data_IF_780056723036
#
_entry.id   IF_780056723036
#
_cell.length_a   1.000
_cell.length_b   1.000
_cell.length_c   1.000
_cell.angle_alpha   90.00
_cell.angle_beta   90.00
_cell.angle_gamma   90.00
#
_symmetry.space_group_name_H-M   'P 1'
#
loop_
_entity.id
_entity.type
_entity.pdbx_description
1 polymer ?
#
# COMPACT_ATOMS: atom_id res chain seq x y z
N UNK A 1 5.61 -3.96 -16.75
CA UNK A 1 5.28 -3.72 -15.23
C UNK A 1 3.96 -3.91 -14.47
N UNK A 2 2.65 -4.26 -15.80
CA UNK A 2 1.46 -3.82 -14.97
C UNK A 2 1.12 -4.77 -13.55
N UNK A 3 2.37 -6.04 -13.39
CA UNK A 3 1.39 -6.61 -11.90
C UNK A 3 1.87 -5.58 -10.53
N UNK A 4 2.48 -4.22 -10.87
CA UNK A 4 2.74 -2.95 -9.64
C UNK A 4 1.33 -2.41 -9.53
N UNK A 5 0.31 -2.51 -10.90
CA UNK A 5 -0.79 -1.92 -11.08
C UNK A 5 -2.03 -2.48 -9.89
N UNK A 6 -2.14 -3.99 -10.63
CA UNK A 6 -3.06 -4.87 -9.91
C UNK A 6 -3.06 -4.32 -8.20
N UNK A 7 -1.90 -4.03 -7.45
CA UNK A 7 -2.03 -3.69 -6.25
C UNK A 7 -2.89 -2.59 -5.91
N UNK A 8 -3.18 -1.67 -6.70
CA UNK A 8 -4.21 -0.85 -6.39
C UNK A 8 -5.84 -0.98 -6.10
N UNK A 9 -6.20 -2.53 -6.04
CA UNK A 9 -7.39 -3.34 -5.86
C UNK A 9 -7.42 -4.17 -5.15
N UNK A 10 -6.28 -4.46 -4.33
CA UNK A 10 -5.79 -5.88 -3.73
C UNK A 10 -5.93 -4.84 -2.43
N UNK A 11 -7.40 -5.58 -1.57
CA UNK A 11 -7.27 -5.12 -0.13
C UNK A 11 -6.93 -6.12 0.67
N UNK A 12 -6.92 -7.03 0.76
CA UNK A 12 -6.30 -8.41 1.60
C UNK A 12 -5.01 -8.49 1.63
N UNK A 13 -3.95 -8.11 0.65
CA UNK A 13 -2.33 -7.55 0.88
C UNK A 13 -2.33 -6.77 1.91
N UNK A 14 -2.97 -5.36 2.33
CA UNK A 14 -2.61 -5.09 3.41
C UNK A 14 -2.56 -5.53 5.11
N UNK A 15 -3.64 -6.81 5.15
CA UNK A 15 -3.59 -7.70 6.02
C UNK A 15 -2.03 -8.58 6.22
N UNK A 16 -2.20 -9.07 5.14
CA UNK A 16 -1.17 -10.08 4.93
C UNK A 16 0.44 -9.35 4.84
N UNK A 17 0.88 -8.86 4.19
CA UNK A 17 1.84 -8.09 3.90
C UNK A 17 2.57 -7.04 4.46
N UNK A 18 1.23 -6.18 4.34
CA UNK A 18 1.67 -4.77 5.11
C UNK A 18 0.88 -4.58 6.66
N UNK A 19 0.78 -5.73 7.49
CA UNK A 19 0.48 -6.08 9.05
C UNK A 19 -0.39 -5.08 9.32
N UNK A 20 -1.11 -4.82 8.58
CA UNK A 20 -2.62 -3.22 8.84
C UNK A 20 -3.84 -4.03 8.50
N UNK A 21 -4.74 -3.63 8.96
CA UNK A 21 -6.35 -3.83 8.90
C UNK A 21 -6.84 -3.19 7.84
N UNK A 22 -7.18 -3.58 6.79
CA UNK A 22 -7.97 -2.44 6.03
C UNK A 22 -9.23 -2.35 6.57
N UNK A 23 -9.60 -0.98 6.92
CA UNK A 23 -11.02 -0.41 7.76
C UNK A 23 -11.90 -0.02 6.39
N UNK A 24 -11.33 0.34 5.65
CA UNK A 24 -12.46 0.79 4.57
C UNK A 24 -11.71 0.54 2.95
N UNK A 25 -12.28 0.54 2.47
CA UNK A 25 -11.44 -0.10 1.20
C UNK A 25 -12.34 0.39 -0.24
N UNK A 26 -11.88 1.42 -0.88
CA UNK A 26 -13.17 1.93 -2.05
C UNK A 26 -11.71 2.16 -3.73
N UNK A 27 -12.02 1.69 -4.63
CA UNK A 27 -11.51 2.55 -6.24
C UNK A 27 -12.63 3.64 -6.48
N UNK A 28 -11.69 3.85 -7.42
CA UNK A 28 -12.62 4.72 -8.23
C UNK A 28 -11.59 4.80 -9.73
N UNK A 29 -12.20 4.56 -10.61
CA UNK A 29 -11.51 4.74 -12.27
C UNK A 29 -12.22 5.59 -12.98
N UNK A 30 -11.19 6.80 -13.54
CA UNK A 30 -12.09 7.48 -14.25
C UNK A 30 -11.10 8.47 -15.13
N UNK A 31 -11.48 8.56 -16.63
CA UNK A 31 -10.09 9.01 -17.32
C UNK A 31 -9.31 8.32 -17.32
N UNK A 32 -8.15 8.99 -17.32
CA UNK A 32 -6.88 8.27 -17.46
C UNK A 32 -6.12 8.36 -15.81
N UNK A 33 -6.99 8.49 -14.26
CA UNK A 33 -6.88 8.28 -13.36
C UNK A 33 -7.30 6.81 -12.70
N UNK A 34 -6.36 5.99 -12.17
CA UNK A 34 -7.32 5.15 -11.11
C UNK A 34 -6.83 5.37 -9.93
N UNK A 35 -7.73 5.45 -8.78
CA UNK A 35 -7.47 5.74 -7.27
C UNK A 35 -7.73 4.52 -6.34
N UNK A 36 -7.10 4.33 -5.69
CA UNK A 36 -7.49 3.72 -3.96
C UNK A 36 -7.34 4.45 -3.02
N UNK A 37 -8.35 4.51 -2.28
CA UNK A 37 -9.10 4.80 -1.14
C UNK A 37 -9.34 4.04 0.50
N UNK A 38 -8.26 4.37 0.96
CA UNK A 38 -8.19 2.84 2.12
C UNK A 38 -7.55 3.96 3.57
N UNK A 39 -8.60 3.32 4.38
CA UNK A 39 -8.83 3.25 5.87
C UNK A 39 -8.02 2.61 6.72
N UNK A 40 -7.16 2.25 7.74
CA UNK A 40 -6.21 1.17 7.71
C UNK A 40 -6.28 1.61 9.99
N UNK A 41 -5.74 0.23 10.59
CA UNK A 41 -5.56 0.23 11.84
C UNK A 41 -4.14 -0.99 12.04
N UNK A 42 -3.48 -0.49 12.68
CA UNK A 42 -1.86 -1.31 12.93
C UNK A 42 -2.69 -2.93 13.33
N UNK A 43 -2.36 -3.79 13.60
CA UNK A 43 -1.87 -5.15 14.27
C UNK A 43 -1.38 -5.27 15.05
N UNK A 44 -1.99 -5.28 16.53
CA UNK A 44 -1.54 -5.56 18.03
C UNK A 44 -0.39 -6.59 18.03
N UNK A 45 -0.67 -7.39 17.46
CA UNK A 45 0.49 -8.79 17.04
C UNK A 45 1.45 -8.61 16.25
N UNK A 46 1.90 -7.30 15.68
CA UNK A 46 3.00 -7.22 14.59
C UNK A 46 3.42 -5.77 14.94
N UNK A 47 5.09 -5.58 15.20
CA UNK A 47 5.66 -4.16 15.29
C UNK A 47 7.00 -4.78 14.55
N UNK A 48 7.18 -3.87 13.38
CA UNK A 48 8.34 -4.22 12.84
C UNK A 48 9.12 -3.29 11.87
N UNK A 49 8.80 -1.81 13.12
CA UNK A 49 9.41 -0.33 12.53
C UNK A 49 8.70 -0.20 11.25
N UNK A 50 7.79 -0.57 10.94
CA UNK A 50 7.01 -0.13 9.42
C UNK A 50 6.71 1.07 9.63
N UNK A 51 5.79 2.24 8.69
CA UNK A 51 5.13 2.98 8.83
C UNK A 51 3.18 2.43 9.35
N UNK A 52 2.97 0.95 9.22
CA UNK A 52 1.46 0.34 9.35
C UNK A 52 1.84 -0.33 10.92
N UNK A 53 3.22 -0.30 11.27
CA UNK A 53 2.97 -1.22 12.39
C UNK A 53 3.69 -0.99 14.18
N UNK A 54 3.19 -1.52 14.63
CA UNK A 54 3.51 -0.92 16.51
C UNK A 54 2.51 -0.28 16.92
N UNK A 55 2.68 1.04 17.62
CA UNK A 55 1.66 1.66 18.44
C UNK A 55 0.42 1.80 17.48
N UNK A 56 -0.78 1.95 18.21
CA UNK A 56 -2.09 2.00 18.06
C UNK A 56 -2.23 3.30 17.35
N UNK A 57 -2.63 3.02 15.93
CA UNK A 57 -2.89 4.16 14.65
C UNK A 57 -3.65 3.58 14.07
N UNK A 58 -4.26 4.78 13.32
CA UNK A 58 -5.28 5.27 12.32
C UNK A 58 -4.83 5.64 11.25
N UNK A 59 -4.69 5.09 10.52
CA UNK A 59 -4.63 5.73 9.16
C UNK A 59 -5.45 5.58 7.74
N UNK A 60 -5.45 6.81 6.96
CA UNK A 60 -6.19 7.02 6.07
C UNK A 60 -5.14 7.31 5.15
N UNK A 61 -5.54 6.81 3.54
CA UNK A 61 -4.64 6.67 2.18
C UNK A 61 -5.18 7.06 1.12
N UNK A 62 -5.01 7.82 0.31
CA UNK A 62 -5.66 8.05 -1.27
C UNK A 62 -4.29 8.11 -2.07
N UNK A 63 -4.23 6.65 -2.58
CA UNK A 63 -3.60 6.25 -3.78
C UNK A 63 -4.18 6.54 -4.88
N UNK A 64 -3.43 7.27 -6.48
CA UNK A 64 -4.04 7.49 -7.09
C UNK A 64 -3.06 7.44 -8.35
N UNK A 65 -2.85 6.98 -9.19
CA UNK A 65 -2.20 6.96 -10.44
C UNK A 65 -2.84 7.51 -11.37
N UNK A 66 -1.69 8.57 -11.77
CA UNK A 66 -1.80 9.45 -12.90
C UNK A 66 -1.48 9.10 -14.51
N UNK A 67 -1.97 8.28 -14.90
CA UNK A 67 -1.68 7.57 -16.29
C UNK A 67 -1.18 6.44 -15.78
N UNK A 68 -0.79 5.67 -16.62
CA UNK A 68 -0.13 4.24 -16.53
C UNK A 68 1.17 3.64 -15.38
N UNK A 69 1.92 4.88 -14.61
CA UNK A 69 3.23 4.82 -14.38
C UNK A 69 3.63 5.81 -13.02
N UNK A 70 2.57 6.05 -13.04
CA UNK A 70 3.07 7.50 -11.54
C UNK A 70 2.01 7.13 -10.47
N UNK A 71 2.21 7.25 -9.22
CA UNK A 71 1.22 7.14 -8.53
C UNK A 71 2.04 8.02 -7.70
N UNK A 72 0.82 8.73 -6.75
CA UNK A 72 1.00 9.84 -5.64
C UNK A 72 -0.11 9.36 -4.58
N UNK A 73 0.16 8.93 -3.02
CA UNK A 73 -0.47 8.51 -2.35
C UNK A 73 -0.20 9.33 -0.93
N UNK A 74 -0.79 10.17 -1.17
CA UNK A 74 -0.95 11.32 0.66
C UNK A 74 -1.57 10.16 1.38
N UNK A 75 -1.00 10.18 2.71
CA UNK A 75 -0.80 9.55 3.73
C UNK A 75 -0.98 10.85 5.34
N UNK A 76 -2.35 10.05 6.04
CA UNK A 76 -2.05 10.35 7.62
C UNK A 76 -2.55 9.80 8.36
N UNK A 77 -1.55 9.52 9.34
CA UNK A 77 -1.84 8.96 10.40
C UNK A 77 -1.76 9.34 11.44
N UNK A 78 -3.05 8.82 12.47
CA UNK A 78 -3.06 9.31 13.74
C UNK A 78 -3.06 8.44 14.78
N UNK A 79 -2.32 9.14 15.90
CA UNK A 79 -2.04 8.07 16.98
C UNK A 79 -1.43 9.04 18.29
N UNK A 80 -1.35 8.30 19.68
CA UNK A 80 -1.03 8.83 20.93
C UNK A 80 -0.16 10.26 20.66
N UNK A 81 0.91 10.19 19.75
CA UNK A 81 1.50 11.23 19.31
C UNK A 81 0.97 12.65 18.39
N UNK A 82 0.22 12.28 18.18
CA UNK A 82 -0.71 13.59 17.28
C UNK A 82 -1.27 12.67 15.68
N UNK A 83 -0.80 13.64 15.00
CA UNK A 83 -1.07 12.87 13.16
C UNK A 83 -0.19 13.43 12.52
N UNK A 84 0.23 12.50 11.66
CA UNK A 84 1.88 12.23 10.71
C UNK A 84 1.18 12.63 9.64
N UNK A 85 1.51 13.74 8.76
CA UNK A 85 1.19 13.69 6.92
C UNK A 85 2.31 13.29 6.12
N UNK A 86 2.20 12.59 5.42
CA UNK A 86 3.23 12.26 4.35
C UNK A 86 2.79 12.12 3.08
N UNK A 87 2.97 12.00 2.04
CA UNK A 87 3.13 12.11 0.55
C UNK A 87 4.10 10.74 0.22
N UNK A 88 3.43 9.69 -0.21
CA UNK A 88 4.08 8.21 -1.16
C UNK A 88 4.47 8.61 -2.48
N UNK A 89 5.85 8.18 -3.58
CA UNK A 89 5.99 8.20 -4.23
C UNK A 89 5.73 6.61 -5.06
N UNK A 90 4.91 6.58 -5.32
CA UNK A 90 5.33 5.02 -6.45
C UNK A 90 5.29 5.18 -7.82
N UNK A 91 6.09 5.28 -8.63
CA UNK A 91 6.54 5.12 -9.87
C UNK A 91 7.06 4.02 -10.63
N UNK A 92 7.16 4.23 -11.86
CA UNK A 92 7.94 2.73 -12.49
C UNK A 92 8.25 3.56 -14.02
N UNK A 93 9.13 2.93 -14.48
CA UNK A 93 8.74 2.61 -16.38
C UNK A 93 9.41 1.68 -17.01
N UNK A 94 9.15 1.24 -17.72
CA UNK A 94 9.52 -0.13 -18.57
C UNK A 94 10.97 0.46 -19.18
N UNK A 95 12.29 -0.72 -18.97
CA UNK A 95 13.32 -0.47 -19.88
C UNK A 95 13.10 -1.97 -20.79
N UNK A 96 12.49 -2.95 -20.74
CA UNK A 96 11.88 -4.08 -21.48
C UNK A 96 10.75 -4.50 -21.67
N UNK A 97 9.92 -5.47 -22.49
CA UNK A 97 8.44 -5.98 -21.96
C UNK A 97 8.75 -7.00 -21.09
N UNK A 98 9.64 -7.36 -20.09
CA UNK A 98 10.40 -8.39 -19.34
C UNK A 98 10.77 -7.40 -17.96
N UNK A 99 11.74 -6.32 -18.22
CA UNK A 99 11.99 -5.49 -17.49
C UNK A 99 11.44 -4.40 -17.05
N UNK A 100 11.55 -3.25 -15.69
CA UNK A 100 10.97 -2.20 -15.59
C UNK A 100 12.27 -2.10 -13.99
N UNK A 101 12.26 -0.34 -14.23
CA UNK A 101 12.64 0.21 -13.00
C UNK A 101 11.55 0.38 -12.27
N UNK A 102 11.73 0.22 -11.15
CA UNK A 102 10.31 0.46 -9.99
C UNK A 102 11.19 1.82 -9.09
N UNK A 103 10.37 2.76 -8.38
CA UNK A 103 11.43 3.85 -7.77
C UNK A 103 10.25 4.15 -6.73
N UNK A 104 10.40 4.88 -5.45
CA UNK A 104 9.66 4.87 -4.34
C UNK A 104 10.16 6.68 -3.85
N UNK A 105 9.54 6.96 -3.32
CA UNK A 105 10.53 8.14 -2.40
C UNK A 105 9.28 8.83 -1.86
N UNK A 106 9.35 9.81 -0.40
CA UNK A 106 8.48 9.57 0.54
C UNK A 106 8.66 11.18 1.14
N UNK A 107 7.52 12.02 1.47
CA UNK A 107 7.89 13.75 1.61
C UNK A 107 6.98 13.74 3.09
N UNK A 108 7.80 14.01 4.17
CA UNK A 108 7.03 14.27 5.31
C UNK A 108 6.77 15.40 5.68
N UNK A 109 5.34 16.09 6.83
CA UNK A 109 4.95 17.17 6.83
C UNK A 109 5.86 17.54 8.04
N UNK A 110 6.78 18.61 7.86
CA UNK A 110 7.51 19.00 9.58
C UNK A 110 6.41 19.66 10.60
N UNK A 111 6.27 18.67 11.82
CA UNK A 111 5.50 19.42 12.80
C UNK A 111 5.70 20.66 13.11
N UNK A 112 4.46 21.34 13.84
CA UNK A 112 5.17 22.51 13.81
C UNK A 112 5.69 23.03 15.26
N UNK A 113 6.79 23.85 15.26
CA UNK A 113 7.12 24.09 16.48
C UNK A 113 8.75 23.15 16.91
N UNK A 114 9.22 22.09 15.85
CA UNK A 114 10.21 21.42 15.64
C UNK A 114 11.19 21.82 14.89
N UNK A 115 12.31 21.85 14.96
CA UNK A 115 13.28 22.49 14.43
C UNK A 115 13.88 21.61 13.12
N UNK A 116 14.80 22.08 12.65
CA UNK A 116 15.17 21.74 11.04
C UNK A 116 16.26 20.29 10.35
N UNK A 117 16.96 20.13 11.94
CA UNK A 117 17.46 19.37 12.29
C UNK A 117 16.95 17.90 12.54
N UNK A 118 16.28 18.20 13.67
CA UNK A 118 15.31 16.88 14.26
C UNK A 118 14.28 16.78 13.08
N UNK A 119 13.43 17.85 12.18
CA UNK A 119 12.60 17.40 10.73
C UNK A 119 13.29 16.50 10.01
N UNK A 120 14.19 16.53 10.13
CA UNK A 120 15.51 15.72 9.01
C UNK A 120 15.97 14.45 9.76
N UNK A 121 15.89 14.46 10.89
CA UNK A 121 16.46 12.89 11.61
C UNK A 121 15.22 12.51 11.34
N UNK A 122 13.91 12.68 11.43
CA UNK A 122 12.67 12.25 11.81
C UNK A 122 12.39 11.97 10.62
N UNK A 123 12.52 12.64 9.16
CA UNK A 123 11.94 12.05 7.95
C UNK A 123 12.77 11.06 7.23
N UNK A 124 14.10 11.15 7.79
CA UNK A 124 15.14 9.65 7.31
C UNK A 124 14.85 8.62 8.26
N UNK A 125 14.05 8.41 9.08
CA UNK A 125 13.52 7.41 10.59
C UNK A 125 12.43 6.81 9.69
N UNK A 126 11.51 8.12 9.28
CA UNK A 126 10.04 7.57 8.29
C UNK A 126 10.34 7.04 7.23
N UNK A 127 10.72 7.09 6.30
CA UNK A 127 11.40 7.03 4.85
C UNK A 127 12.05 5.29 5.12
N UNK A 128 13.11 5.20 6.34
CA UNK A 128 13.47 4.15 6.10
C UNK A 128 12.12 3.07 6.59
N UNK A 129 10.95 3.39 7.41
CA UNK A 129 10.42 2.71 8.15
C UNK A 129 9.13 2.54 6.69
N UNK A 130 9.18 3.44 6.09
CA UNK A 130 8.00 3.40 4.24
C UNK A 130 8.76 2.66 3.28
N UNK A 131 10.38 2.20 3.46
CA UNK A 131 11.10 1.83 2.84
C UNK A 131 11.39 0.22 3.25
N UNK A 132 11.02 -0.20 4.49
CA UNK A 132 10.78 -1.60 5.17
C UNK A 132 9.08 -2.21 4.59
N UNK A 133 8.29 -1.11 4.46
CA UNK A 133 6.67 -1.50 4.28
C UNK A 133 7.30 -2.11 2.28
N UNK A 134 7.22 -0.94 1.73
CA UNK A 134 7.46 -0.88 0.35
C UNK A 134 8.09 -2.33 0.05
N UNK A 135 9.69 -2.62 0.18
CA UNK A 135 10.48 -3.95 0.49
C UNK A 135 9.38 -4.95 0.45
N UNK A 136 8.54 -5.20 1.55
CA UNK A 136 7.70 -6.89 1.25
C UNK A 136 6.38 -6.91 0.34
N UNK A 137 6.27 -5.61 -0.21
CA UNK A 137 5.91 -6.00 -1.63
C UNK A 137 6.89 -6.45 -2.62
N UNK A 138 7.76 -5.92 -2.54
CA UNK A 138 8.70 -5.91 -3.62
C UNK A 138 9.20 -7.65 -3.50
N UNK A 139 8.86 -7.88 -2.05
CA UNK A 139 9.75 -9.70 -2.67
C UNK A 139 8.27 -10.20 -2.83
N UNK A 140 6.65 -9.77 -3.37
CA UNK A 140 6.24 -10.52 -3.60
C UNK A 140 6.02 -10.41 -5.03
N UNK A 141 6.37 -9.08 -5.74
CA UNK A 141 6.53 -8.69 -7.12
C UNK A 141 8.10 -9.61 -7.64
N UNK A 142 9.06 -9.84 -7.04
CA UNK A 142 9.69 -10.83 -7.21
C UNK A 142 9.39 -12.11 -7.65
N UNK A 143 8.76 -13.00 -6.71
CA UNK A 143 8.44 -14.24 -6.83
C UNK A 143 6.95 -14.30 -6.99
N UNK A 144 6.53 -13.76 -8.17
CA UNK A 144 5.05 -13.96 -8.02
C UNK A 144 5.11 -14.33 -9.86
N UNK A 145 3.97 -14.74 -10.19
CA UNK A 145 3.98 -15.07 -11.98
C UNK A 145 2.69 -13.83 -12.43
N UNK A 146 2.80 -13.70 -13.53
CA UNK A 146 1.53 -12.92 -14.43
C UNK A 146 0.53 -13.94 -14.56
N UNK A 147 -0.73 -13.77 -14.36
CA UNK A 147 -1.88 -14.27 -14.31
C UNK A 147 -3.05 -13.57 -14.94
N UNK A 148 -3.04 -13.77 -16.51
CA UNK A 148 -3.83 -12.97 -17.05
C UNK A 148 -5.48 -13.23 -16.21
N UNK A 149 -5.83 -14.50 -16.31
CA UNK A 149 -7.34 -14.87 -15.66
C UNK A 149 -7.06 -15.21 -14.45
N UNK A 150 -6.94 -14.63 -13.40
CA UNK A 150 -7.39 -14.66 -12.04
C UNK A 150 -7.95 -15.12 -11.66
N UNK A 151 -7.99 -16.07 -10.62
CA UNK A 151 -9.93 -16.70 -10.08
C UNK A 151 -9.43 -15.61 -8.68
N UNK A 152 -10.95 -14.68 -8.84
CA UNK A 152 -11.17 -14.10 -8.15
C UNK A 152 -12.58 -14.63 -6.66
N UNK A 153 -12.04 -14.10 -5.62
CA UNK A 153 -12.85 -14.73 -4.40
C UNK A 153 -14.15 -13.26 -4.07
N UNK A 154 -15.35 -13.06 -3.51
CA UNK A 154 -16.00 -12.06 -3.06
C UNK A 154 -15.49 -10.25 -2.66
N UNK A 155 -14.27 -11.19 -2.20
CA UNK A 155 -13.45 -9.92 -1.29
C UNK A 155 -12.07 -9.18 -1.90
N UNK A 156 -12.17 -9.94 -3.41
CA UNK A 156 -11.46 -9.03 -4.39
C UNK A 156 -12.04 -7.96 -5.11
N UNK A 157 -11.06 -6.71 -5.08
CA UNK A 157 -11.48 -5.58 -5.49
C UNK A 157 -11.43 -6.14 -7.24
N UNK A 158 -11.59 -4.97 -8.02
CA UNK A 158 -12.35 -5.35 -8.87
C UNK A 158 -11.11 -5.17 -10.30
N UNK A 159 -10.57 -6.16 -10.24
CA UNK A 159 -9.43 -6.33 -10.64
C UNK A 159 -9.31 -6.25 -12.67
N UNK A 160 -10.70 -6.94 -13.53
CA UNK A 160 -10.55 -6.94 -14.46
C UNK A 160 -11.26 -5.11 -14.85
N UNK A 161 -12.05 -4.36 -14.54
CA UNK A 161 -11.82 -3.07 -14.53
C UNK A 161 -11.05 -2.24 -14.43
N UNK A 162 -9.82 -2.65 -13.41
CA UNK A 162 -8.64 -1.90 -13.31
C UNK A 162 -8.35 -1.90 -14.97
N UNK A 163 -7.67 -3.65 -14.66
CA UNK A 163 -7.20 -3.70 -16.16
C UNK A 163 -7.46 -3.33 -17.47
N UNK A 164 -9.07 -3.15 -17.79
CA UNK A 164 -9.48 -2.24 -18.52
C UNK A 164 -9.21 -1.11 -19.09
N UNK A 165 -9.41 -0.39 -17.80
CA UNK A 165 -8.99 0.93 -17.33
C UNK A 165 -7.61 1.13 -18.38
N UNK A 166 -6.69 0.18 -17.38
CA UNK A 166 -4.83 0.52 -17.95
C UNK A 166 -4.80 -0.11 -19.31
N UNK A 167 -5.81 -1.08 -20.36
CA UNK A 167 -5.65 -1.09 -21.64
C UNK A 167 -5.76 -0.02 -22.34
N UNK A 168 -5.86 1.28 -21.55
CA UNK A 168 -6.06 2.32 -23.07
C UNK A 168 -4.79 2.95 -23.27
N UNK A 169 -3.78 2.77 -22.24
CA UNK A 169 -2.84 3.26 -22.65
C UNK A 169 -1.65 1.92 -23.62
N UNK A 170 -1.94 0.93 -23.82
CA UNK A 170 -1.72 -0.08 -25.05
C UNK A 170 -2.54 -0.20 -26.33
N UNK A 171 -3.49 1.28 -26.96
CA UNK A 171 -4.12 0.86 -27.98
C UNK A 171 -4.19 2.80 -28.45
N UNK A 172 -4.06 2.34 -29.22
CA UNK A 172 -4.25 4.15 -30.26
C UNK A 172 -5.15 5.03 -29.50
N UNK A 173 -5.16 6.44 -29.64
CA UNK A 173 -5.56 7.11 -28.80
C UNK A 173 -7.32 6.86 -29.16
N UNK A 174 -7.46 7.19 -30.64
CA UNK A 174 -8.66 6.88 -31.93
C UNK A 174 -9.56 5.56 -31.22
N UNK A 175 -8.86 4.51 -30.84
CA UNK A 175 -9.51 2.85 -30.46
C UNK A 175 -9.77 2.78 -28.07
N UNK A 176 -9.43 4.38 -28.01
CA UNK A 176 -9.91 4.10 -26.67
C UNK A 176 -11.34 4.38 -26.66
N UNK A 177 -12.40 3.04 -25.53
CA UNK A 177 -13.08 3.13 -25.35
C UNK A 177 -14.14 3.43 -24.02
N UNK A 178 -15.36 3.81 -24.48
CA UNK A 178 -15.74 4.29 -22.98
C UNK A 178 -15.47 3.34 -22.30
N UNK A 179 -15.42 2.45 -21.79
CA UNK A 179 -15.10 1.25 -20.65
C UNK A 179 -14.03 1.24 -19.92
N UNK A 180 -12.76 2.22 -20.96
CA UNK A 180 -12.06 2.06 -20.74
C UNK A 180 -11.27 3.35 -19.82
N UNK A 181 -12.47 4.57 -19.81
CA UNK A 181 -12.81 5.37 -19.03
C UNK A 181 -13.65 6.55 -18.33
N UNK A 182 -14.97 5.78 -19.07
CA UNK A 182 -16.09 6.35 -18.07
C UNK A 182 -16.01 5.78 -16.33
N UNK A 183 -16.29 6.54 -15.90
CA UNK A 183 -16.32 6.54 -14.32
C UNK A 183 -17.09 5.65 -13.84
N UNK A 184 -15.98 4.59 -13.03
CA UNK A 184 -16.24 3.14 -12.11
C UNK A 184 -15.76 3.62 -10.82
N UNK A 185 -17.10 2.91 -9.92
CA UNK A 185 -16.53 3.01 -8.35
C UNK A 185 -16.54 1.42 -8.18
N UNK A 186 -16.22 1.36 -7.14
CA UNK A 186 -16.22 -0.25 -6.10
C UNK A 186 -15.79 -0.39 -4.57
N UNK A 187 -16.64 -0.12 -4.02
CA UNK A 187 -16.16 0.07 -2.48
C UNK A 187 -16.43 -1.56 -2.12
N UNK A 188 -15.28 -2.10 -1.17
CA UNK A 188 -15.06 -3.35 -0.48
C UNK A 188 -16.28 -3.71 0.44
N UNK A 189 -16.96 -4.20 1.11
CA UNK A 189 -17.12 -4.22 2.35
C UNK A 189 -16.24 -5.21 3.13
N UNK A 190 -15.66 -4.50 3.87
CA UNK A 190 -14.98 -5.05 4.54
C UNK A 190 -15.29 -5.77 6.10
N UNK A 191 -16.59 -5.91 6.71
CA UNK A 191 -16.50 -6.55 7.67
C UNK A 191 -16.65 -7.82 7.66
N UNK A 192 -16.74 -9.11 7.17
CA UNK A 192 -16.48 -9.64 7.07
C UNK A 192 -14.90 -10.76 7.01
N UNK A 193 -14.01 -9.82 6.18
CA UNK A 193 -12.28 -10.00 6.10
C UNK A 193 -12.23 -9.26 7.96
N UNK A 194 -12.36 -8.23 7.99
CA UNK A 194 -12.38 -7.81 9.77
C UNK A 194 -12.65 -8.94 10.34
N UNK A 195 -13.85 -9.41 10.48
CA UNK A 195 -13.83 -10.43 11.57
C UNK A 195 -12.82 -11.88 11.63
N UNK A 196 -12.81 -11.92 10.71
CA UNK A 196 -11.82 -13.54 10.45
C UNK A 196 -10.64 -13.08 10.74
N UNK A 197 -10.18 -11.44 10.28
CA UNK A 197 -8.76 -11.38 11.15
C UNK A 197 -8.32 -10.92 12.03
N UNK A 198 -9.62 -10.22 12.62
CA UNK A 198 -9.50 -10.14 14.62
C UNK A 198 -9.37 -11.08 15.52
N UNK A 199 -10.35 -12.78 14.61
CA UNK A 199 -9.75 -13.83 15.22
C UNK A 199 -8.47 -13.95 15.02
N UNK A 200 -8.21 -14.26 14.12
CA UNK A 200 -6.99 -15.07 13.70
C UNK A 200 -5.62 -14.13 14.91
N UNK A 201 -5.99 -12.61 14.77
CA UNK A 201 -4.49 -11.93 15.58
C UNK A 201 -5.22 -12.43 17.64
N UNK A 202 -6.07 -12.39 17.48
CA UNK A 202 -6.90 -12.45 19.29
C UNK A 202 -6.46 -14.18 19.80
N UNK A 203 -6.16 -15.38 18.53
CA UNK A 203 -5.34 -16.34 18.78
C UNK A 203 -4.11 -15.83 18.58
N UNK A 204 -3.60 -15.25 17.84
CA UNK A 204 -2.07 -14.95 18.30
C UNK A 204 -1.48 -14.89 19.25
N UNK A 205 -2.63 -13.50 19.62
CA UNK A 205 -1.88 -13.29 20.98
C UNK A 205 -2.07 -14.00 21.91
N UNK A 206 -3.30 -14.62 22.43
CA UNK A 206 -3.47 -15.64 23.15
C UNK A 206 -2.55 -16.70 22.99
N UNK A 207 -2.42 -16.91 21.86
CA UNK A 207 -1.10 -18.51 21.79
C UNK A 207 0.65 -17.60 22.42
N UNK A 208 0.72 -16.74 22.41
CA UNK A 208 2.17 -15.64 22.43
C UNK A 208 2.69 -15.38 21.17
N UNK A 209 1.79 -15.34 19.98
CA UNK A 209 2.88 -15.33 18.46
C UNK A 209 3.12 -13.88 18.64
N UNK A 210 3.72 -13.32 18.61
CA UNK A 210 3.91 -11.80 18.24
C UNK A 210 5.61 -11.51 17.23
N UNK A 211 5.18 -11.24 16.39
CA UNK A 211 6.38 -10.70 15.38
C UNK A 211 6.89 -9.14 15.26
N UNK A 212 8.07 -9.28 16.44
CA UNK A 212 8.81 -8.04 16.73
C UNK A 212 10.04 -7.66 15.68
N UNK A 213 10.74 -6.29 15.87
CA UNK A 213 12.11 -5.99 15.47
C UNK A 213 12.74 -7.36 16.52
N UNK A 214 13.77 -8.23 15.99
CA UNK A 214 14.65 -9.15 16.49
C UNK A 214 15.04 -8.10 17.25
N UNK A 215 16.20 -8.43 18.73
CA UNK A 215 16.45 -7.48 19.62
C UNK A 215 18.05 -7.79 18.40
N UNK A 216 18.46 -6.23 18.23
CA UNK A 216 20.21 -6.09 17.82
C UNK A 216 20.89 -7.28 18.67
N UNK A 217 21.36 -8.13 17.87
CA UNK A 217 22.08 -9.19 18.39
C UNK A 217 23.66 -8.24 18.57
N UNK A 218 24.27 -7.98 19.74
CA UNK A 218 25.16 -7.19 19.87
C UNK A 218 26.26 -7.51 19.63
N UNK A 219 26.80 -7.71 17.79
CA UNK A 219 28.12 -8.17 17.78
C UNK A 219 28.88 -7.42 18.84
N UNK A 220 29.17 -8.16 19.24
CA UNK A 220 30.70 -7.88 19.94
C UNK A 220 31.82 -7.27 18.78
N UNK A 221 32.27 -5.96 18.98
CA UNK A 221 33.34 -5.88 18.21
C UNK A 221 34.34 -6.22 19.37
N UNK A 222 35.00 -7.12 18.75
CA UNK A 222 36.56 -7.42 18.93
C UNK A 222 37.36 -6.75 17.86
#
# INVERSE_FOLDING_TARGET
CREIVDNVVDMAHFFYVHYSFPTYFKNVFEGHIASQYMNGRSRPDVDLGTHYSGEERVSVSQASYYGPSYMINPMRSTGGQGTLESILINCHYPVSPTSFVLQWGVMVKRPAGVSMQEAEQYAQGFAAGVEKGFLQDVQIWRNKAKIDNPLLCEEDGPVYQLRRWYEQFYVDVEDVTPQMTQRFECEIDTERAKEFWHKQVEENLAAGRTVGLEPETTQAKD
#
